data_IF_227042246615
#
_entry.id   IF_227042246615
#
_cell.length_a   1.000
_cell.length_b   1.000
_cell.length_c   1.000
_cell.angle_alpha   90.00
_cell.angle_beta   90.00
_cell.angle_gamma   90.00
#
_symmetry.space_group_name_H-M   'P 1'
#
loop_
_entity.id
_entity.type
_entity.pdbx_description
1 polymer ?
#
# COMPACT_ATOMS: atom_id res chain seq x y z
N UNK A 1 -11.56 -18.60 13.84
CA UNK A 1 -12.07 -17.21 14.33
C UNK A 1 -11.84 -16.06 13.02
N UNK A 2 -13.39 -15.52 12.22
CA UNK A 2 -13.38 -14.95 11.81
C UNK A 2 -12.64 -13.39 11.88
N UNK A 3 -11.49 -12.89 11.01
CA UNK A 3 -11.13 -11.47 11.53
C UNK A 3 -12.08 -10.73 11.06
N UNK A 4 -12.40 -9.25 12.18
CA UNK A 4 -13.67 -8.26 11.40
C UNK A 4 -13.17 -8.06 10.37
N UNK A 5 -14.02 -7.07 9.52
CA UNK A 5 -13.33 -6.26 8.58
C UNK A 5 -12.96 -5.30 8.84
N UNK A 6 -13.13 -4.46 10.22
CA UNK A 6 -12.42 -3.84 10.68
C UNK A 6 -10.42 -3.88 10.78
N UNK A 7 -10.44 -4.57 10.98
CA UNK A 7 -8.83 -5.22 11.49
C UNK A 7 -8.26 -5.69 10.13
N UNK A 8 -8.98 -6.00 9.04
CA UNK A 8 -8.92 -6.53 7.62
C UNK A 8 -8.36 -5.01 7.11
N UNK A 9 -9.09 -3.95 7.39
CA UNK A 9 -9.27 -2.66 6.66
C UNK A 9 -7.83 -2.05 7.30
N UNK A 10 -7.62 -2.37 8.16
CA UNK A 10 -6.15 -1.81 9.29
C UNK A 10 -5.25 -2.58 8.76
N UNK A 11 -5.20 -3.73 8.45
CA UNK A 11 -4.12 -3.94 7.78
C UNK A 11 -3.49 -3.62 6.91
N UNK A 12 -5.20 -3.69 5.70
CA UNK A 12 -4.15 -2.96 4.39
C UNK A 12 -3.84 -1.21 4.38
N UNK A 13 -4.35 -0.78 5.41
CA UNK A 13 -3.72 0.48 5.74
C UNK A 13 -2.45 0.17 6.12
N UNK A 14 -1.77 -0.25 6.65
CA UNK A 14 -0.67 -0.59 7.57
C UNK A 14 0.43 -1.19 5.88
N UNK A 15 -0.30 -1.98 5.29
CA UNK A 15 0.62 -2.33 3.97
C UNK A 15 0.31 -1.49 2.88
N UNK A 16 -0.24 -0.55 2.87
CA UNK A 16 -0.10 0.66 1.89
C UNK A 16 1.06 2.20 2.22
N UNK A 17 0.97 2.11 3.78
CA UNK A 17 1.86 2.97 4.46
C UNK A 17 3.42 2.61 4.31
N UNK A 18 3.44 1.07 4.43
CA UNK A 18 4.79 0.08 4.20
C UNK A 18 5.07 0.35 2.68
N UNK A 19 4.45 0.04 1.62
CA UNK A 19 4.75 0.15 0.41
C UNK A 19 5.18 1.81 0.16
N UNK A 20 4.27 2.93 0.58
CA UNK A 20 4.76 4.12 0.03
C UNK A 20 5.99 4.57 0.95
N UNK A 21 6.37 3.80 2.10
CA UNK A 21 7.80 4.35 2.54
C UNK A 21 8.94 3.19 1.95
N UNK A 22 8.82 2.00 1.44
CA UNK A 22 9.65 1.66 0.28
C UNK A 22 9.91 2.61 -0.63
N UNK A 23 8.80 2.98 -1.45
CA UNK A 23 8.63 4.05 -2.63
C UNK A 23 9.63 5.35 -2.19
N UNK A 24 9.42 5.77 -1.05
CA UNK A 24 10.36 6.93 -1.29
C UNK A 24 11.73 6.25 -0.84
N UNK A 25 12.09 5.79 -0.53
CA UNK A 25 13.64 4.56 0.21
C UNK A 25 14.26 4.54 -1.33
N UNK A 26 13.07 3.97 -1.62
CA UNK A 26 14.08 3.47 -3.27
C UNK A 26 14.15 5.05 -4.37
N UNK A 27 13.77 5.71 -4.13
CA UNK A 27 13.87 7.27 -4.88
C UNK A 27 15.11 7.70 -4.32
N UNK A 28 15.56 7.51 -3.05
CA UNK A 28 16.86 8.24 -2.63
C UNK A 28 18.06 7.52 -3.03
N UNK A 29 18.00 6.50 -3.41
CA UNK A 29 19.23 5.12 -3.60
C UNK A 29 19.75 5.19 -5.17
N UNK A 30 18.79 5.24 -6.14
CA UNK A 30 18.92 4.88 -7.36
C UNK A 30 18.01 5.68 -8.46
N UNK A 31 18.39 6.42 -8.88
CA UNK A 31 17.21 7.46 -9.37
C UNK A 31 16.33 6.82 -10.70
N UNK A 32 17.27 5.90 -11.32
CA UNK A 32 16.90 4.97 -12.79
C UNK A 32 16.44 4.07 -12.38
N UNK A 33 16.85 2.98 -11.25
CA UNK A 33 16.34 1.68 -11.23
C UNK A 33 14.93 2.23 -10.24
N UNK A 34 15.08 3.42 -9.32
CA UNK A 34 13.95 3.94 -8.73
C UNK A 34 12.05 4.26 -9.33
N UNK A 35 12.26 4.79 -10.39
CA UNK A 35 10.64 4.56 -11.34
C UNK A 35 9.82 3.78 -11.65
N UNK A 36 10.45 2.99 -12.07
CA UNK A 36 10.28 1.72 -12.24
C UNK A 36 9.48 0.55 -10.79
N UNK A 37 10.60 0.60 -9.86
CA UNK A 37 9.85 0.40 -8.85
C UNK A 37 9.09 0.74 -7.99
N UNK A 38 8.90 2.28 -7.75
CA UNK A 38 8.31 3.41 -7.11
C UNK A 38 6.77 3.48 -8.26
N UNK A 39 7.06 3.18 -9.46
CA UNK A 39 5.41 2.98 -9.79
C UNK A 39 4.84 1.92 -9.36
N UNK A 40 5.56 0.83 -9.21
CA UNK A 40 5.30 -1.00 -8.40
C UNK A 40 4.49 -0.68 -7.12
N UNK A 41 5.12 0.52 -6.60
CA UNK A 41 4.67 0.01 -4.84
C UNK A 41 2.95 0.91 -4.66
N UNK A 42 3.51 2.02 -5.48
CA UNK A 42 2.11 3.30 -5.59
C UNK A 42 1.27 2.32 -6.34
N UNK A 43 0.71 1.79 -7.29
CA UNK A 43 0.06 0.97 -7.66
C UNK A 43 -0.43 -0.32 -6.63
N UNK A 44 0.57 -1.17 -6.01
CA UNK A 44 0.38 -1.59 -4.62
C UNK A 44 -0.58 -0.89 -3.58
N UNK A 45 -0.30 0.32 -3.33
CA UNK A 45 -1.15 1.11 -2.48
C UNK A 45 -2.43 1.35 -2.65
N UNK A 46 -2.45 1.96 -4.18
CA UNK A 46 -3.46 1.95 -4.12
C UNK A 46 -4.79 1.23 -4.57
N UNK A 47 -4.38 -0.01 -4.75
CA UNK A 47 -5.05 -1.33 -4.84
C UNK A 47 -5.56 -2.03 -3.54
N UNK A 48 -4.45 -1.87 -2.52
CA UNK A 48 -4.95 -2.02 -0.84
C UNK A 48 -5.72 -0.49 -0.29
N UNK A 49 -5.67 0.44 -0.82
CA UNK A 49 -6.20 1.52 -0.59
C UNK A 49 -8.10 1.55 -0.76
N UNK A 50 -7.92 1.04 -2.02
CA UNK A 50 -8.98 0.63 -3.03
C UNK A 50 -9.89 -0.66 -2.54
N UNK A 51 -9.88 -1.46 -1.95
CA UNK A 51 -10.06 -2.74 -0.92
C UNK A 51 -10.31 -2.23 0.50
N UNK A 52 -9.51 -1.31 0.82
CA UNK A 52 -10.09 -1.15 2.10
C UNK A 52 -11.35 -0.06 2.14
N UNK A 53 -11.39 1.07 1.38
CA UNK A 53 -12.50 1.62 0.74
C UNK A 53 -14.25 0.17 0.72
N UNK A 54 -13.51 -0.24 -0.28
CA UNK A 54 -14.45 -1.51 -0.15
C UNK A 54 -15.20 -2.33 0.87
N UNK A 55 -14.48 -2.53 2.17
CA UNK A 55 -14.70 -3.24 3.26
C UNK A 55 -15.40 -2.45 4.21
N UNK A 56 -14.84 -1.12 3.81
CA UNK A 56 -15.78 -0.10 4.77
C UNK A 56 -16.57 0.53 4.02
N UNK A 57 -17.25 0.29 3.16
CA UNK A 57 -18.70 0.34 2.60
C UNK A 57 -19.92 -0.65 3.41
N UNK A 58 -20.61 -0.25 3.88
CA UNK A 58 -21.54 -1.13 4.54
C UNK A 58 -22.43 -2.19 4.11
#
# INVERSE_FOLDING_TARGET
MSRSREQRAAEHEELAAEATRRAARVISTDEREASASVDHYLERADHHAARARVLRKP
#
